data_IF_484096017127
#
_entry.id   IF_484096017127
#
_cell.length_a   1.000
_cell.length_b   1.000
_cell.length_c   1.000
_cell.angle_alpha   90.00
_cell.angle_beta   90.00
_cell.angle_gamma   90.00
#
_symmetry.space_group_name_H-M   'P 1'
#
loop_
_entity.id
_entity.type
_entity.pdbx_description
1 polymer ?
#
# COMPACT_ATOMS: atom_id res chain seq x y z
N UNK A 1 -5.51 -28.39 -6.16
CA UNK A 1 -6.19 -26.85 -6.43
C UNK A 1 -4.92 -25.36 -6.47
N UNK A 2 -4.99 -24.93 -7.61
CA UNK A 2 -3.74 -23.88 -8.03
C UNK A 2 -4.45 -23.05 -6.75
N UNK A 3 -3.64 -22.07 -6.32
CA UNK A 3 -4.34 -20.79 -5.21
C UNK A 3 -4.55 -19.85 -5.84
N UNK A 4 -5.83 -19.19 -5.58
CA UNK A 4 -6.47 -18.34 -5.59
C UNK A 4 -6.00 -17.14 -5.85
N UNK A 5 -5.89 -16.00 -6.58
CA UNK A 5 -5.62 -14.78 -6.83
C UNK A 5 -6.21 -13.64 -7.19
N UNK A 6 -6.71 -12.50 -6.15
CA UNK A 6 -7.51 -11.58 -6.27
C UNK A 6 -6.75 -10.47 -6.20
N UNK A 7 -6.35 -9.91 -7.73
CA UNK A 7 -6.11 -8.02 -7.90
C UNK A 7 -7.17 -7.58 -6.83
N UNK A 8 -6.34 -6.52 -6.04
CA UNK A 8 -7.47 -4.87 -5.94
C UNK A 8 -7.02 -3.89 -6.83
N UNK A 9 -7.71 -2.76 -6.89
CA UNK A 9 -7.30 -1.82 -7.24
C UNK A 9 -8.44 -0.59 -7.03
N UNK A 10 -7.39 0.38 -6.46
CA UNK A 10 -8.35 1.73 -5.77
C UNK A 10 -8.31 2.68 -6.23
N UNK A 11 -9.56 3.44 -7.15
CA UNK A 11 -9.74 4.53 -7.47
C UNK A 11 -10.16 5.33 -7.44
N UNK A 12 -9.38 6.62 -7.79
CA UNK A 12 -10.67 7.96 -7.54
C UNK A 12 -10.44 9.32 -8.90
N UNK A 13 -10.87 9.29 -9.09
CA UNK A 13 -10.66 10.55 -10.31
C UNK A 13 -9.29 10.37 -11.40
N UNK A 14 -9.14 9.42 -11.49
CA UNK A 14 -8.06 8.74 -12.84
C UNK A 14 -8.35 8.31 -13.64
N UNK A 15 -9.05 8.78 -14.41
CA UNK A 15 -9.79 7.60 -15.70
C UNK A 15 -8.29 7.75 -16.58
N UNK A 16 -7.75 9.15 -16.89
CA UNK A 16 -6.12 8.84 -17.81
C UNK A 16 -5.11 7.71 -17.66
N UNK A 17 -5.01 7.30 -16.02
CA UNK A 17 -4.23 5.78 -16.02
C UNK A 17 -5.22 4.98 -15.92
N UNK A 18 -6.16 4.60 -15.03
CA UNK A 18 -6.80 3.60 -14.60
C UNK A 18 -6.67 2.20 -15.66
N UNK A 19 -6.99 2.48 -17.26
CA UNK A 19 -7.40 1.53 -18.32
C UNK A 19 -6.04 0.79 -18.50
N UNK A 20 -5.10 1.35 -18.20
CA UNK A 20 -3.67 1.25 -18.69
C UNK A 20 -3.00 -0.31 -16.92
N UNK A 21 -3.33 0.53 -16.20
CA UNK A 21 -3.28 -0.19 -14.65
C UNK A 21 -3.97 -1.72 -15.05
N UNK A 22 -5.33 -1.95 -15.10
CA UNK A 22 -6.03 -2.90 -15.57
C UNK A 22 -5.58 -3.71 -16.19
N UNK A 23 -5.54 -3.07 -17.56
CA UNK A 23 -5.25 -3.98 -19.14
C UNK A 23 -3.47 -4.74 -18.46
N UNK A 24 -2.66 -4.33 -17.64
CA UNK A 24 -1.34 -4.77 -17.36
C UNK A 24 -1.43 -5.69 -15.79
N UNK A 25 -2.65 -5.94 -15.54
CA UNK A 25 -3.14 -6.54 -14.32
C UNK A 25 -3.91 -7.98 -15.07
N UNK A 26 -4.43 -7.93 -16.00
CA UNK A 26 -5.48 -8.50 -16.83
C UNK A 26 -4.90 -9.52 -17.89
N UNK A 27 -2.86 -8.64 -18.61
CA UNK A 27 -1.93 -9.41 -18.95
C UNK A 27 -1.10 -10.21 -18.83
N UNK A 28 -1.47 -10.49 -16.90
CA UNK A 28 -0.25 -11.21 -16.27
C UNK A 28 -0.10 -12.29 -16.96
N UNK A 29 1.37 -13.09 -17.19
CA UNK A 29 1.89 -14.28 -17.62
C UNK A 29 1.05 -15.74 -16.47
N UNK A 30 1.21 -15.04 -15.28
CA UNK A 30 0.07 -15.84 -14.42
C UNK A 30 -0.99 -15.50 -14.17
N UNK A 31 -2.58 -15.62 -14.57
CA UNK A 31 -3.69 -14.57 -14.82
C UNK A 31 -4.15 -14.47 -13.19
N UNK A 32 -4.62 -13.61 -13.07
CA UNK A 32 -5.02 -13.12 -11.83
C UNK A 32 -6.81 -14.18 -11.57
N UNK A 33 -7.03 -14.68 -11.06
CA UNK A 33 -8.46 -15.77 -11.07
C UNK A 33 -9.96 -14.14 -10.62
N UNK A 34 -9.20 -13.29 -9.95
CA UNK A 34 -10.41 -12.06 -10.09
C UNK A 34 -9.45 -10.80 -10.11
N UNK A 35 -9.68 -9.92 -10.36
CA UNK A 35 -9.52 -8.38 -10.83
C UNK A 35 -10.83 -7.76 -9.78
N UNK A 36 -10.59 -6.96 -8.67
CA UNK A 36 -11.69 -6.30 -7.76
C UNK A 36 -11.48 -4.90 -8.18
N UNK A 37 -12.00 -4.27 -8.48
CA UNK A 37 -11.83 -2.73 -8.91
C UNK A 37 -12.74 -1.67 -7.93
N UNK A 38 -12.34 -0.72 -6.88
CA UNK A 38 -12.73 0.10 -6.21
C UNK A 38 -12.67 1.32 -6.64
N UNK A 39 -13.91 1.77 -7.30
CA UNK A 39 -14.66 3.13 -7.57
C UNK A 39 -14.72 3.59 -6.32
N UNK A 40 -13.98 4.66 -5.43
CA UNK A 40 -14.01 5.46 -4.22
C UNK A 40 -14.98 6.63 -4.95
N UNK A 41 -15.90 6.23 -5.24
CA UNK A 41 -17.08 7.14 -5.40
C UNK A 41 -16.40 8.25 -6.85
N UNK A 42 -15.69 8.23 -7.50
CA UNK A 42 -15.03 8.93 -8.39
C UNK A 42 -16.63 9.70 -9.44
N UNK A 43 -16.11 10.90 -9.88
CA UNK A 43 -17.35 12.14 -10.45
C UNK A 43 -16.59 12.58 -11.25
N UNK A 44 -15.45 11.95 -12.47
CA UNK A 44 -15.31 12.03 -13.60
C UNK A 44 -15.44 11.05 -14.44
N UNK A 45 -14.95 10.77 -15.57
CA UNK A 45 -15.25 9.68 -16.34
C UNK A 45 -15.04 8.32 -16.08
N UNK A 46 -14.66 7.77 -14.90
CA UNK A 46 -13.74 6.74 -14.48
C UNK A 46 -14.95 5.78 -14.55
N UNK A 47 -16.07 5.74 -14.24
CA UNK A 47 -17.57 4.94 -14.44
C UNK A 47 -17.38 4.38 -15.90
N UNK A 48 -17.59 5.24 -16.80
CA UNK A 48 -17.72 5.09 -18.39
C UNK A 48 -16.26 4.30 -18.63
N UNK A 49 -15.34 4.81 -18.15
CA UNK A 49 -14.01 3.74 -18.28
C UNK A 49 -14.35 2.26 -18.12
N UNK A 50 -15.04 2.25 -16.66
CA UNK A 50 -14.73 0.75 -16.08
C UNK A 50 -15.94 -0.10 -16.09
N UNK A 51 -16.78 0.33 -17.46
CA UNK A 51 -17.89 -0.16 -17.90
C UNK A 51 -17.69 -0.83 -19.31
N UNK A 52 -16.34 -0.48 -19.89
CA UNK A 52 -15.70 -1.44 -20.98
C UNK A 52 -15.19 -2.80 -20.39
N UNK A 53 -15.26 -2.69 -19.22
CA UNK A 53 -14.96 -4.45 -18.57
C UNK A 53 -15.84 -4.79 -17.80
N UNK A 54 -17.29 -4.47 -18.27
CA UNK A 54 -18.33 -5.20 -17.28
C UNK A 54 -18.63 -6.79 -17.94
N UNK A 55 -18.09 -6.79 -19.02
CA UNK A 55 -18.14 -7.91 -20.05
C UNK A 55 -16.78 -9.45 -19.39
N UNK A 56 -16.09 -9.15 -18.62
CA UNK A 56 -14.89 -9.64 -18.30
C UNK A 56 -15.34 -10.48 -16.89
N UNK A 57 -15.63 -11.85 -16.82
CA UNK A 57 -15.74 -12.54 -16.14
C UNK A 57 -14.88 -12.51 -14.62
N UNK A 58 -13.64 -11.79 -14.86
CA UNK A 58 -13.15 -12.36 -14.04
C UNK A 58 -12.91 -10.64 -12.98
N UNK A 59 -13.08 -9.71 -13.93
CA UNK A 59 -13.56 -8.28 -13.19
C UNK A 59 -14.72 -8.12 -12.19
N UNK A 60 -14.57 -7.27 -10.93
CA UNK A 60 -15.41 -7.08 -10.17
C UNK A 60 -15.45 -5.45 -9.44
N UNK A 61 -16.57 -4.86 -10.18
CA UNK A 61 -16.44 -3.25 -9.64
C UNK A 61 -17.07 -3.21 -8.99
N UNK A 62 -16.70 -2.57 -7.99
CA UNK A 62 -17.30 -2.16 -6.51
C UNK A 62 -17.35 -0.57 -6.25
N UNK A 63 -18.57 0.13 -6.62
CA UNK A 63 -18.77 1.56 -5.98
C UNK A 63 -18.84 1.86 -4.71
N UNK A 64 -18.42 2.60 -4.38
CA UNK A 64 -18.46 2.82 -2.81
C UNK A 64 -19.30 4.55 -2.94
N UNK A 65 -20.28 4.50 -1.60
CA UNK A 65 -21.18 5.73 -1.56
C UNK A 65 -20.69 6.77 -1.63
N UNK A 66 -19.40 7.29 -1.24
CA UNK A 66 -18.33 7.99 -0.95
C UNK A 66 -16.89 8.17 -0.89
N UNK A 67 -16.07 8.87 -1.24
CA UNK A 67 -14.76 8.97 -1.23
C UNK A 67 -14.20 8.73 0.86
N UNK A 68 -13.89 7.30 0.70
CA UNK A 68 -13.34 7.26 1.98
C UNK A 68 -11.74 6.69 1.84
N UNK A 69 -11.07 7.87 1.02
CA UNK A 69 -9.68 7.66 1.12
C UNK A 69 -9.06 6.02 0.73
N UNK A 70 -7.58 6.12 0.71
CA UNK A 70 -6.73 4.92 0.22
C UNK A 70 -7.12 3.75 0.90
N UNK A 71 -7.23 3.94 2.32
CA UNK A 71 -7.50 3.31 3.40
C UNK A 71 -8.31 2.66 3.30
N UNK A 72 -9.62 3.21 2.94
CA UNK A 72 -11.19 3.07 3.13
C UNK A 72 -11.13 1.97 1.91
N UNK A 73 -10.67 2.65 0.62
CA UNK A 73 -10.89 1.92 -0.57
C UNK A 73 -9.60 0.33 -0.13
N UNK A 74 -8.39 0.54 -0.19
CA UNK A 74 -7.96 -1.32 0.04
C UNK A 74 -8.60 -1.87 1.47
N UNK A 75 -9.32 -1.37 2.19
CA UNK A 75 -10.03 -1.94 2.85
C UNK A 75 -11.32 -2.75 2.82
N UNK A 76 -11.90 -2.10 2.38
CA UNK A 76 -13.23 -2.63 1.54
C UNK A 76 -12.76 -4.01 -0.25
N UNK A 77 -11.84 -3.62 -0.53
CA UNK A 77 -10.96 -4.35 -1.88
C UNK A 77 -10.52 -5.73 -0.64
N UNK A 78 -9.82 -5.17 -0.03
CA UNK A 78 -9.43 -6.47 0.55
C UNK A 78 -10.47 -7.40 1.42
N UNK A 79 -11.32 -6.88 2.00
CA UNK A 79 -12.16 -7.36 2.41
C UNK A 79 -13.25 -8.58 1.26
N UNK A 80 -13.16 -7.80 0.20
CA UNK A 80 -14.25 -8.59 -1.12
C UNK A 80 -13.19 -9.80 -1.80
N UNK A 81 -12.31 -9.25 -1.68
CA UNK A 81 -11.14 -10.52 -1.97
C UNK A 81 -11.55 -11.38 -0.98
N UNK A 82 -11.02 -11.35 0.22
CA UNK A 82 -11.16 -12.69 1.38
C UNK A 82 -12.73 -13.13 0.93
N UNK A 83 -13.60 -11.98 1.50
CA UNK A 83 -14.54 -12.93 1.06
C UNK A 83 -15.11 -13.57 -0.06
N UNK A 84 -15.00 -13.54 -1.21
CA UNK A 84 -14.65 -14.45 -2.84
C UNK A 84 -13.82 -15.30 -2.26
N UNK A 85 -13.02 -15.87 -1.45
CA UNK A 85 -12.07 -16.94 -1.14
C UNK A 85 -10.95 -17.16 -1.37
N UNK A 86 -10.27 -15.55 -1.80
CA UNK A 86 -9.09 -15.82 -2.26
C UNK A 86 -8.21 -16.16 -1.58
N UNK A 87 -6.62 -17.07 -1.72
CA UNK A 87 -5.98 -17.45 -0.98
C UNK A 87 -5.01 -16.23 -0.87
N UNK A 88 -4.70 -15.50 -2.04
CA UNK A 88 -3.78 -14.15 -2.27
C UNK A 88 -4.67 -13.19 -2.59
N UNK A 89 -4.21 -12.06 -2.01
CA UNK A 89 -4.88 -10.56 -2.61
C UNK A 89 -3.64 -9.80 -2.79
N UNK A 90 -3.54 -9.30 -3.95
CA UNK A 90 -2.21 -8.47 -4.50
C UNK A 90 -3.28 -6.51 -4.93
N UNK A 91 -2.46 -6.41 -4.30
CA UNK A 91 -3.05 -4.56 -3.82
C UNK A 91 -2.03 -3.89 -4.67
N UNK A 92 -2.61 -2.91 -5.07
CA UNK A 92 -2.12 -1.82 -5.48
C UNK A 92 -2.77 -0.26 -5.97
N UNK A 93 -2.15 0.87 -6.22
CA UNK A 93 -3.03 2.25 -6.62
C UNK A 93 -3.06 1.87 -8.45
N UNK A 94 -3.81 2.90 -8.71
CA UNK A 94 -4.63 3.28 -9.91
C UNK A 94 -3.63 4.11 -10.54
N UNK A 95 -1.89 3.97 -10.55
CA UNK A 95 -1.75 4.72 -11.27
C UNK A 95 -0.20 3.66 -11.69
N UNK A 96 -0.10 2.68 -11.18
CA UNK A 96 1.17 1.42 -10.88
C UNK A 96 1.12 0.61 -12.17
N UNK A 97 2.03 0.28 -12.80
CA UNK A 97 1.84 -0.43 -14.46
C UNK A 97 2.57 -1.90 -13.82
N UNK A 98 2.19 -2.75 -13.89
CA UNK A 98 2.83 -4.32 -13.43
C UNK A 98 3.53 -4.90 -14.56
N UNK A 99 4.88 -5.30 -15.12
CA UNK A 99 5.42 -6.10 -16.34
C UNK A 99 4.48 -7.47 -16.15
N UNK A 100 4.63 -8.22 -17.10
CA UNK A 100 3.65 -8.85 -17.73
C UNK A 100 3.81 -10.19 -16.66
N UNK A 101 5.28 -10.59 -16.24
CA UNK A 101 5.85 -11.54 -15.17
C UNK A 101 5.91 -11.05 -13.62
N UNK A 102 5.12 -10.22 -13.48
CA UNK A 102 5.16 -9.29 -12.01
C UNK A 102 4.55 -10.36 -10.94
N UNK A 103 3.47 -10.60 -10.91
CA UNK A 103 2.67 -11.44 -10.36
C UNK A 103 2.59 -13.08 -10.24
N UNK A 104 3.72 -13.43 -11.23
CA UNK A 104 4.24 -14.76 -11.25
C UNK A 104 5.71 -14.85 -10.47
N UNK A 105 6.33 -13.94 -10.39
CA UNK A 105 8.21 -13.47 -9.65
C UNK A 105 7.47 -13.20 -8.26
N UNK A 106 6.05 -12.42 -7.78
CA UNK A 106 5.91 -12.55 -6.81
C UNK A 106 5.67 -13.89 -5.60
N UNK A 107 4.76 -14.60 -6.45
CA UNK A 107 4.40 -16.14 -6.03
C UNK A 107 5.69 -16.75 -5.88
N UNK A 108 6.73 -16.98 -6.85
CA UNK A 108 7.53 -17.49 -6.71
C UNK A 108 8.80 -17.30 -5.81
N UNK A 109 9.09 -15.72 -5.68
CA UNK A 109 9.56 -15.47 -4.59
C UNK A 109 9.30 -15.70 -3.47
N UNK A 110 8.01 -15.75 -3.36
CA UNK A 110 7.44 -15.43 -1.75
C UNK A 110 7.67 -17.19 -1.24
N UNK A 111 7.35 -17.97 -2.23
CA UNK A 111 7.72 -19.20 -1.43
C UNK A 111 9.18 -19.64 -1.27
N UNK A 112 9.68 -19.34 -2.39
CA UNK A 112 11.02 -18.95 -2.11
C UNK A 112 11.49 -18.82 -0.97
N UNK A 113 11.42 -17.51 -0.39
CA UNK A 113 11.74 -17.35 0.49
C UNK A 113 11.08 -17.79 1.96
N UNK A 114 10.25 -18.28 2.05
CA UNK A 114 9.55 -19.07 2.90
C UNK A 114 9.84 -19.93 3.22
N UNK A 115 10.67 -21.02 2.13
CA UNK A 115 11.58 -22.34 2.37
C UNK A 115 12.61 -21.59 3.05
N UNK A 116 13.37 -21.20 2.43
CA UNK A 116 15.00 -20.28 3.17
C UNK A 116 14.79 -20.10 4.12
N UNK A 117 13.97 -18.98 4.59
CA UNK A 117 13.37 -18.86 6.11
C UNK A 117 13.44 -19.53 7.22
N UNK A 118 12.31 -21.07 6.54
CA UNK A 118 11.65 -21.77 7.35
C UNK A 118 10.44 -21.08 7.86
N UNK A 119 10.13 -20.49 7.93
CA UNK A 119 8.95 -19.96 8.43
C UNK A 119 7.82 -19.01 7.32
N UNK A 120 6.33 -18.77 7.52
CA UNK A 120 5.66 -18.12 6.71
C UNK A 120 6.20 -16.68 6.76
N UNK A 121 5.60 -15.87 5.85
CA UNK A 121 6.14 -14.82 4.95
C UNK A 121 4.79 -13.77 5.28
N UNK A 122 4.75 -12.77 5.68
CA UNK A 122 3.54 -12.00 6.19
C UNK A 122 2.79 -11.41 4.73
N UNK A 123 3.86 -10.75 3.84
CA UNK A 123 3.97 -10.56 2.75
C UNK A 123 4.85 -10.12 2.18
N UNK A 124 4.92 -10.10 0.60
CA UNK A 124 5.89 -9.98 -0.63
C UNK A 124 5.60 -8.65 -1.48
N UNK A 125 6.17 -7.70 -1.79
CA UNK A 125 6.17 -6.72 -2.17
C UNK A 125 6.96 -6.65 -3.86
N UNK A 126 6.61 -6.05 -4.85
CA UNK A 126 7.60 -5.83 -6.30
C UNK A 126 8.70 -4.54 -5.52
N UNK A 127 9.35 -5.02 -6.77
CA UNK A 127 10.26 -3.25 -6.96
C UNK A 127 9.77 -2.48 -7.51
N UNK A 128 9.94 -1.02 -7.19
CA UNK A 128 9.03 0.08 -7.82
C UNK A 128 10.32 0.89 -8.62
N UNK A 129 9.34 1.02 -9.98
CA UNK A 129 10.45 1.77 -10.53
C UNK A 129 9.45 3.24 -10.89
N UNK A 130 10.36 4.57 -11.04
CA UNK A 130 9.68 5.32 -11.65
C UNK A 130 9.91 5.51 -12.89
N UNK A 131 9.04 6.40 -13.64
CA UNK A 131 8.85 6.09 -14.95
C UNK A 131 10.03 6.34 -16.14
N UNK A 132 11.18 6.41 -15.52
CA UNK A 132 12.43 6.92 -16.45
C UNK A 132 13.17 5.66 -16.11
N UNK A 133 12.56 4.96 -15.31
CA UNK A 133 13.48 3.47 -14.67
C UNK A 133 14.33 3.66 -13.92
N UNK A 134 14.18 4.83 -12.94
CA UNK A 134 15.01 4.24 -11.68
C UNK A 134 14.12 4.27 -10.62
N UNK A 135 15.09 3.56 -9.57
CA UNK A 135 14.07 3.51 -8.59
C UNK A 135 13.14 4.25 -8.08
N UNK A 136 11.67 4.07 -7.74
CA UNK A 136 11.10 5.19 -7.06
C UNK A 136 11.02 5.46 -5.58
N UNK A 137 11.27 6.97 -5.30
CA UNK A 137 12.33 7.25 -4.07
C UNK A 137 10.69 6.81 -3.02
N UNK A 138 9.36 7.44 -3.65
CA UNK A 138 8.35 7.44 -2.53
C UNK A 138 8.01 5.87 -1.90
N UNK A 139 8.51 4.97 -3.06
CA UNK A 139 8.03 3.69 -2.92
C UNK A 139 9.64 2.63 -2.04
N UNK A 140 10.43 3.06 -1.83
CA UNK A 140 11.08 2.11 -1.26
C UNK A 140 10.99 1.87 0.20
N UNK A 141 11.33 0.58 0.23
CA UNK A 141 10.62 -0.64 1.08
C UNK A 141 11.57 -0.45 2.69
N UNK A 142 11.16 -0.48 3.80
CA UNK A 142 11.80 -0.21 4.55
C UNK A 142 12.50 -1.46 5.01
N UNK A 143 14.57 -1.48 4.93
CA UNK A 143 14.66 -3.02 4.87
C UNK A 143 14.86 -3.20 6.45
N UNK A 144 15.16 -4.74 6.60
CA UNK A 144 15.33 -4.74 8.56
C UNK A 144 17.34 -4.65 8.03
N UNK A 145 17.86 -4.67 9.30
CA UNK A 145 19.45 -4.76 9.22
C UNK A 145 19.99 -5.68 8.59
N UNK A 146 19.20 -6.81 8.80
CA UNK A 146 19.76 -8.46 7.84
C UNK A 146 19.17 -8.77 6.59
N UNK A 147 18.83 -7.51 6.14
CA UNK A 147 18.25 -7.51 4.73
C UNK A 147 18.66 -8.05 3.44
N UNK A 148 20.01 -8.12 3.34
CA UNK A 148 20.69 -9.01 2.50
C UNK A 148 20.72 -10.71 2.43
N UNK A 149 20.23 -10.68 3.84
CA UNK A 149 20.18 -12.68 4.25
C UNK A 149 20.01 -13.23 3.00
N UNK A 150 18.71 -13.08 2.21
CA UNK A 150 18.01 -13.94 0.96
C UNK A 150 18.95 -13.90 -0.16
N UNK A 151 19.79 -12.84 -0.63
CA UNK A 151 20.59 -12.34 -1.86
C UNK A 151 21.94 -13.46 -1.14
N UNK A 152 22.63 -13.35 -0.24
CA UNK A 152 23.29 -13.64 0.71
C UNK A 152 23.23 -15.80 0.19
N UNK A 153 22.40 -15.78 -0.10
CA UNK A 153 21.71 -17.33 0.15
C UNK A 153 21.47 -17.24 -1.51
N UNK A 154 21.45 -16.72 -2.41
CA UNK A 154 21.51 -16.64 -3.70
C UNK A 154 19.93 -16.12 -4.50
N UNK A 155 19.19 -15.88 -3.60
CA UNK A 155 17.76 -15.67 -4.35
C UNK A 155 17.81 -13.90 -4.52
N UNK A 156 16.78 -13.65 -5.28
CA UNK A 156 16.23 -12.29 -5.83
C UNK A 156 15.62 -11.61 -4.70
N UNK A 157 15.76 -11.60 -3.62
CA UNK A 157 14.72 -11.09 -2.30
C UNK A 157 15.65 -10.46 -1.31
N UNK A 158 15.15 -9.17 -0.74
CA UNK A 158 15.33 -8.81 0.32
C UNK A 158 14.37 -8.66 1.66
N UNK A 159 14.73 -8.71 2.64
CA UNK A 159 13.79 -8.81 4.18
C UNK A 159 13.74 -7.63 4.64
N UNK A 160 12.30 -6.80 4.34
CA UNK A 160 11.65 -5.69 4.71
C UNK A 160 10.24 -5.56 6.13
N UNK A 161 10.74 -4.18 6.83
CA UNK A 161 9.24 -4.03 7.76
C UNK A 161 8.50 -3.45 7.75
N UNK A 162 8.36 -3.16 6.38
CA UNK A 162 7.13 -1.99 5.70
C UNK A 162 7.72 -1.54 4.31
N UNK A 163 6.03 -1.38 3.59
CA UNK A 163 5.85 -1.01 2.08
C UNK A 163 4.83 -0.32 1.75
N UNK A 164 5.27 0.23 0.77
CA UNK A 164 3.70 0.91 0.06
C UNK A 164 3.05 0.07 -0.77
N UNK A 165 1.23 0.72 -0.66
CA UNK A 165 0.74 -0.57 -1.49
C UNK A 165 0.49 -0.45 -2.79
N UNK A 166 1.90 -0.10 -3.11
CA UNK A 166 1.88 -0.23 -4.70
C UNK A 166 2.78 -1.65 -4.84
N UNK A 167 1.71 -2.45 -5.54
CA UNK A 167 1.98 -4.16 -5.96
C UNK A 167 2.34 -5.07 -4.47
N UNK A 168 1.99 -5.02 -3.60
CA UNK A 168 1.80 -6.01 -2.25
C UNK A 168 0.88 -7.00 -2.63
N UNK A 169 1.42 -8.27 -2.22
CA UNK A 169 1.07 -9.82 -2.15
C UNK A 169 0.71 -9.92 -0.89
N UNK A 170 -0.71 -10.23 -0.50
CA UNK A 170 -0.89 -11.20 0.69
C UNK A 170 -1.46 -11.64 0.96
N UNK A 171 -0.91 -13.09 1.53
CA UNK A 171 -1.70 -13.96 2.00
C UNK A 171 -2.64 -14.23 2.42
N UNK A 172 -3.50 -14.72 2.35
CA UNK A 172 -4.90 -14.81 2.80
C UNK A 172 -4.56 -15.75 4.64
N UNK A 173 -3.70 -16.08 4.90
CA UNK A 173 -3.76 -16.19 6.60
C UNK A 173 -3.14 -14.78 7.19
N UNK A 174 -2.39 -13.81 6.29
CA UNK A 174 -2.20 -12.84 7.00
C UNK A 174 -3.38 -11.52 7.36
N UNK A 175 -4.08 -11.41 6.47
CA UNK A 175 -5.54 -10.98 6.49
C UNK A 175 -6.47 -11.50 7.60
N UNK A 176 -6.50 -12.78 7.70
CA UNK A 176 -7.32 -13.34 8.81
C UNK A 176 -6.87 -13.33 10.24
N UNK A 177 -5.16 -13.05 10.18
CA UNK A 177 -4.99 -13.45 11.79
C UNK A 177 -5.01 -11.48 11.95
N UNK A 178 -4.73 -10.33 11.22
CA UNK A 178 -3.96 -9.41 11.12
C UNK A 178 -5.16 -8.38 11.09
N UNK A 179 -6.07 -8.64 10.50
CA UNK A 179 -7.58 -7.53 9.48
C UNK A 179 -6.87 -7.20 8.32
N UNK A 180 -8.21 -6.37 8.32
CA UNK A 180 -7.53 -4.88 7.26
C UNK A 180 -7.02 -3.33 7.65
N UNK A 181 -6.67 -3.04 6.83
CA UNK A 181 -6.57 -1.49 6.47
C UNK A 181 -7.38 -0.79 7.38
N UNK A 182 -6.80 0.20 8.17
CA UNK A 182 -7.43 1.04 9.40
C UNK A 182 -7.99 2.22 8.24
N UNK A 183 -9.15 2.16 7.80
CA UNK A 183 -10.31 2.66 7.75
C UNK A 183 -10.19 4.66 8.18
N UNK A 184 -9.85 4.66 8.94
CA UNK A 184 -9.81 6.30 9.74
C UNK A 184 -8.59 6.49 9.40
N UNK A 185 -7.55 6.32 8.94
CA UNK A 185 -6.43 6.71 8.36
C UNK A 185 -6.84 7.71 6.92
N UNK A 186 -7.69 7.32 6.00
CA UNK A 186 -8.03 8.01 5.48
C UNK A 186 -6.61 7.53 4.11
N UNK A 187 -6.05 8.27 4.48
CA UNK A 187 -4.58 8.33 3.41
C UNK A 187 -3.54 8.95 4.40
N UNK A 188 -2.39 8.00 3.55
CA UNK A 188 -0.78 8.21 3.83
C UNK A 188 -0.62 7.28 5.47
N UNK A 189 0.39 6.81 5.92
CA UNK A 189 0.83 5.78 6.86
C UNK A 189 0.10 4.76 7.09
N UNK A 190 -1.31 4.58 6.31
CA UNK A 190 -1.97 3.58 6.27
C UNK A 190 -0.92 2.20 5.32
N UNK A 191 -0.69 2.16 4.63
CA UNK A 191 0.21 1.37 4.16
C UNK A 191 1.28 1.06 4.98
N UNK A 192 2.14 2.05 5.55
CA UNK A 192 3.18 1.65 6.57
C UNK A 192 2.39 1.46 8.07
N UNK A 193 1.42 1.40 8.54
CA UNK A 193 0.96 0.94 9.27
C UNK A 193 0.60 -0.56 9.53
N UNK A 194 -0.08 -0.97 8.04
CA UNK A 194 -0.54 -2.33 7.58
C UNK A 194 0.54 -3.65 7.78
N UNK A 195 1.49 -2.85 6.66
CA UNK A 195 2.58 -3.72 6.62
C UNK A 195 3.40 -3.59 7.96
N UNK A 196 3.77 -2.74 8.63
CA UNK A 196 4.57 -2.56 9.85
C UNK A 196 3.66 -4.02 10.88
N UNK A 197 2.03 -4.01 11.16
CA UNK A 197 1.40 -4.37 12.12
C UNK A 197 1.93 -6.08 11.55
N UNK A 198 1.35 -6.50 10.42
CA UNK A 198 1.52 -7.56 9.87
C UNK A 198 2.65 -8.43 10.11
N UNK A 199 3.58 -7.25 10.25
CA UNK A 199 5.49 -7.89 10.45
C UNK A 199 5.56 -8.09 11.82
N UNK A 200 4.42 -8.16 12.67
CA UNK A 200 4.72 -8.54 13.74
C UNK A 200 5.27 -9.55 14.28
N UNK A 201 4.92 -10.69 13.42
CA UNK A 201 5.93 -12.47 13.43
C UNK A 201 6.69 -12.44 12.56
N UNK A 202 7.21 -11.71 12.03
CA UNK A 202 8.78 -11.60 11.28
C UNK A 202 8.66 -10.56 9.98
N UNK A 203 9.42 -9.94 9.57
CA UNK A 203 9.69 -9.26 8.06
C UNK A 203 9.04 -9.77 6.97
N UNK A 204 8.18 -9.06 5.98
CA UNK A 204 8.36 -9.47 4.47
C UNK A 204 9.36 -9.46 3.65
N UNK A 205 8.96 -9.75 2.11
CA UNK A 205 9.97 -9.59 1.41
C UNK A 205 10.18 -8.59 0.35
N UNK A 206 10.28 -8.30 -0.10
CA UNK A 206 10.64 -7.65 -1.34
C UNK A 206 11.49 -8.25 -2.66
N UNK A 207 10.70 -8.54 -3.93
CA UNK A 207 10.94 -8.93 -4.63
C UNK A 207 11.76 -8.44 -5.70
N UNK A 208 12.93 -9.13 -6.09
CA UNK A 208 14.06 -7.80 -6.85
C UNK A 208 13.43 -7.77 -8.33
N UNK A 209 13.04 -9.15 -8.92
CA UNK A 209 12.91 -9.02 -10.41
C UNK A 209 11.27 -9.18 -10.57
N UNK A 210 10.37 -9.09 -9.84
CA UNK A 210 8.78 -8.63 -9.61
C UNK A 210 9.25 -6.98 -9.79
N UNK A 211 8.93 -6.75 -11.14
CA UNK A 211 8.85 -5.13 -11.59
C UNK A 211 7.58 -4.61 -11.67
N UNK A 212 7.31 -3.17 -11.22
CA UNK A 212 6.22 -2.36 -11.54
C UNK A 212 6.80 -0.62 -11.40
N UNK A 213 5.51 -0.19 -12.65
CA UNK A 213 6.50 1.52 -12.48
C UNK A 213 5.41 2.15 -11.96
N UNK A 214 5.38 2.82 -11.63
CA UNK A 214 4.85 4.11 -10.84
C UNK A 214 4.49 5.16 -11.41
N UNK A 215 3.49 5.86 -11.76
CA UNK A 215 3.50 6.89 -12.70
C UNK A 215 3.10 8.10 -11.74
N UNK A 216 4.09 8.55 -11.23
CA UNK A 216 3.94 9.86 -10.52
C UNK A 216 4.38 11.09 -11.41
N UNK A 217 3.91 12.33 -10.88
CA UNK A 217 4.40 13.40 -11.22
C UNK A 217 6.06 14.02 -11.42
N UNK A 218 6.34 13.59 -9.63
CA UNK A 218 7.77 13.75 -9.75
C UNK A 218 8.63 12.42 -9.07
N UNK A 219 9.54 12.17 -8.87
CA UNK A 219 10.22 10.88 -8.07
C UNK A 219 11.07 11.50 -6.87
N UNK A 220 9.83 11.90 -6.20
CA UNK A 220 10.35 12.40 -4.74
C UNK A 220 9.35 11.77 -3.37
N UNK A 221 10.24 11.41 -2.42
CA UNK A 221 9.69 10.58 -1.70
C UNK A 221 8.65 11.99 -0.72
N UNK A 222 7.95 11.85 0.19
CA UNK A 222 6.90 12.58 1.13
C UNK A 222 7.96 13.43 1.87
N UNK A 223 8.12 14.80 1.84
CA UNK A 223 8.76 16.03 2.60
C UNK A 223 7.87 17.07 3.27
N UNK A 224 8.21 17.01 4.64
CA UNK A 224 7.20 18.28 5.37
C UNK A 224 7.27 19.45 4.56
N UNK A 225 8.88 19.27 4.34
CA UNK A 225 9.03 20.98 4.16
C UNK A 225 8.57 21.04 2.98
N UNK A 226 7.61 20.78 2.09
CA UNK A 226 7.04 20.90 0.71
C UNK A 226 5.09 21.41 1.03
N UNK A 227 5.34 21.26 2.13
CA UNK A 227 3.62 21.50 2.66
C UNK A 227 3.68 22.74 2.29
N UNK A 228 2.11 23.00 1.60
CA UNK A 228 1.45 24.00 1.26
C UNK A 228 0.31 24.31 1.40
N UNK A 229 -0.59 25.23 0.84
CA UNK A 229 -1.59 25.30 1.25
C UNK A 229 -2.92 24.05 -0.07
N UNK A 230 -2.52 23.93 -1.05
CA UNK A 230 -2.93 22.91 -1.60
C UNK A 230 -2.96 21.40 -1.17
N UNK A 231 -1.77 21.05 -0.72
CA UNK A 231 -1.47 19.80 -0.46
C UNK A 231 -1.65 19.42 1.34
N UNK A 232 -1.79 20.34 1.76
CA UNK A 232 -1.83 20.56 3.17
C UNK A 232 -2.83 19.27 3.63
N UNK A 233 -3.65 19.00 3.36
CA UNK A 233 -5.02 18.00 3.51
C UNK A 233 -4.33 16.43 3.53
N UNK A 234 -3.42 16.39 3.01
CA UNK A 234 -2.77 15.37 2.93
C UNK A 234 -1.74 15.30 4.26
N UNK A 235 -1.23 16.13 4.19
CA UNK A 235 0.11 16.26 5.11
C UNK A 235 -0.24 16.17 6.55
N UNK A 236 -1.67 16.82 7.06
CA UNK A 236 -2.79 16.93 8.32
C UNK A 236 -3.03 15.35 8.79
N UNK A 237 -3.54 14.49 7.47
CA UNK A 237 -3.53 13.33 7.78
C UNK A 237 -2.65 12.06 7.86
N UNK A 238 -1.22 12.51 7.22
CA UNK A 238 -0.55 11.70 7.90
C UNK A 238 0.60 12.02 8.91
N UNK A 239 0.46 13.47 9.24
CA UNK A 239 1.26 13.73 10.50
C UNK A 239 0.01 13.17 11.80
N UNK A 240 -1.14 13.04 11.64
CA UNK A 240 -1.92 12.74 12.88
C UNK A 240 -1.90 10.94 12.80
N UNK A 241 -1.78 10.32 11.50
CA UNK A 241 -2.19 8.98 11.27
C UNK A 241 0.06 8.73 11.60
N UNK A 242 0.91 8.79 11.64
CA UNK A 242 2.65 8.59 11.72
C UNK A 242 2.14 8.98 13.26
N UNK A 243 1.90 9.73 14.13
CA UNK A 243 2.05 10.55 15.33
C UNK A 243 1.08 8.97 16.15
N UNK A 244 -0.14 8.95 15.74
CA UNK A 244 -0.93 7.73 16.41
C UNK A 244 0.31 6.21 16.09
N UNK A 245 0.47 5.99 15.36
CA UNK A 245 1.37 4.62 15.09
C UNK A 245 2.93 5.13 16.22
N UNK A 246 3.36 5.75 16.04
CA UNK A 246 4.74 6.07 17.01
C UNK A 246 4.14 6.31 18.47
N UNK A 247 3.08 6.81 18.90
CA UNK A 247 2.50 6.99 20.23
C UNK A 247 1.90 5.93 20.38
N UNK A 248 1.59 4.58 20.26
CA UNK A 248 0.74 3.44 20.56
C UNK A 248 1.90 2.13 20.36
N UNK A 249 1.92 2.35 19.37
CA UNK A 249 2.82 1.17 18.61
C UNK A 249 4.24 0.96 18.26
N UNK A 250 4.73 2.46 18.21
CA UNK A 250 6.48 2.28 18.80
C UNK A 250 6.79 2.89 19.79
N UNK A 251 7.90 3.55 19.85
CA UNK A 251 8.55 4.26 21.67
C UNK A 251 8.07 6.00 21.23
N UNK A 252 7.98 5.58 23.09
CA UNK A 252 8.11 7.48 22.73
C UNK A 252 9.19 8.25 22.42
N UNK A 253 10.52 7.86 22.05
CA UNK A 253 11.85 8.35 21.54
C UNK A 253 11.32 8.63 20.22
N UNK A 254 11.21 7.28 19.51
CA UNK A 254 10.77 7.63 17.80
C UNK A 254 9.45 8.90 17.42
N UNK A 255 8.31 8.79 18.47
CA UNK A 255 7.58 9.88 18.28
C UNK A 255 8.20 10.89 18.35
N UNK A 256 8.82 11.36 19.49
CA UNK A 256 10.06 12.61 19.89
C UNK A 256 10.81 12.97 18.47
N UNK A 257 11.10 11.84 18.22
CA UNK A 257 12.02 12.12 17.06
C UNK A 257 11.34 12.41 15.46
N UNK A 258 9.98 11.62 15.33
CA UNK A 258 9.22 12.39 14.54
C UNK A 258 8.94 13.69 14.38
N UNK A 259 8.62 14.35 15.78
CA UNK A 259 7.99 15.65 16.06
C UNK A 259 9.22 16.53 15.72
N UNK A 260 10.34 15.99 16.08
CA UNK A 260 11.48 17.13 15.88
C UNK A 260 11.92 17.45 14.21
N UNK A 261 11.72 16.48 13.77
CA UNK A 261 12.34 15.90 12.67
C UNK A 261 11.46 16.88 11.65
N UNK A 262 10.00 16.70 11.44
CA UNK A 262 8.70 17.20 10.69
C UNK A 262 8.98 18.66 11.06
N UNK A 263 9.18 19.06 12.50
CA UNK A 263 8.93 20.84 12.25
C UNK A 263 10.55 21.16 11.78
N UNK A 264 11.62 20.70 12.03
CA UNK A 264 13.25 20.64 11.68
C UNK A 264 12.67 20.93 9.40
N UNK A 265 11.97 20.11 9.15
CA UNK A 265 11.82 19.88 7.69
C UNK A 265 10.85 21.14 7.19
N UNK A 266 10.03 21.47 8.16
CA UNK A 266 8.89 22.36 7.72
C UNK A 266 9.68 24.20 7.75
N UNK A 267 10.67 23.89 8.37
CA UNK A 267 11.22 25.39 8.98
C UNK A 267 11.81 25.04 7.80
N UNK A 268 13.28 24.44 7.23
CA UNK A 268 14.13 24.42 6.77
C UNK A 268 13.21 24.63 4.89
N UNK A 269 11.97 24.06 5.02
CA UNK A 269 11.18 24.07 3.61
C UNK A 269 10.67 25.73 3.67
N UNK A 270 10.38 26.42 4.41
CA UNK A 270 9.83 28.17 4.29
C UNK A 270 8.35 28.08 5.11
N UNK A 271 7.59 26.77 5.64
CA UNK A 271 6.88 26.52 5.70
C UNK A 271 5.85 27.47 6.45
N UNK A 272 4.63 28.08 6.21
CA UNK A 272 3.91 29.36 7.23
C UNK A 272 3.51 28.84 8.18
N UNK A 273 3.73 29.44 9.53
CA UNK A 273 3.89 29.47 10.84
C UNK A 273 2.05 28.86 11.13
N UNK A 274 1.22 29.56 10.37
CA UNK A 274 -0.13 28.85 10.37
C UNK A 274 -0.49 27.52 10.21
N UNK A 275 0.62 26.76 8.87
CA UNK A 275 0.48 25.47 8.43
C UNK A 275 1.26 24.42 9.74
N UNK A 276 2.16 24.81 10.16
CA UNK A 276 3.22 24.05 11.34
C UNK A 276 2.17 24.05 12.32
N UNK A 277 1.56 25.29 12.76
CA UNK A 277 0.27 24.88 13.77
C UNK A 277 -0.68 24.68 13.48
N UNK A 278 -1.11 24.14 11.97
CA UNK A 278 -2.00 22.75 12.28
C UNK A 278 -1.46 22.16 12.16
N UNK A 279 0.07 21.43 11.26
CA UNK A 279 0.54 20.15 11.67
C UNK A 279 0.57 19.48 13.38
N UNK A 280 1.26 20.60 14.13
CA UNK A 280 1.36 20.70 15.31
C UNK A 280 -0.06 19.56 16.02
N UNK A 281 -0.98 20.38 15.88
CA UNK A 281 -2.33 20.37 16.49
C UNK A 281 -2.50 18.70 15.63
N UNK A 282 -2.45 18.05 14.56
CA UNK A 282 -3.07 16.52 14.20
C UNK A 282 -1.57 16.18 14.76
N UNK A 283 -0.21 16.47 14.82
CA UNK A 283 0.29 15.35 15.77
C UNK A 283 0.08 15.22 17.09
N UNK A 284 -0.87 16.04 17.82
CA UNK A 284 -1.52 15.83 19.52
C UNK A 284 -2.66 15.02 19.51
N UNK A 285 -3.54 15.37 18.08
CA UNK A 285 -4.24 14.55 17.73
C UNK A 285 -4.23 13.54 17.76
N UNK A 286 -3.15 13.17 17.24
CA UNK A 286 -2.62 11.31 17.10
C UNK A 286 -2.85 10.19 18.62
N UNK A 287 -1.97 11.50 19.18
CA UNK A 287 -1.61 10.81 20.58
C UNK A 287 -3.02 10.04 21.00
N UNK A 288 -4.44 10.95 20.77
CA UNK A 288 -5.58 10.17 21.50
C UNK A 288 -6.57 9.23 20.30
N UNK A 289 -5.63 9.75 19.14
CA UNK A 289 -6.18 8.27 17.95
C UNK A 289 -5.84 7.38 17.71
N UNK A 290 -6.60 6.37 18.23
CA UNK A 290 -6.05 4.88 18.33
C UNK A 290 -7.21 3.85 17.49
N UNK A 291 -7.07 3.90 15.93
CA UNK A 291 -8.13 3.06 15.77
C UNK A 291 -8.09 1.32 15.73
N UNK A 292 -8.63 0.40 15.69
CA UNK A 292 -8.49 -0.76 15.77
C UNK A 292 -9.02 -1.40 14.51
N UNK A 293 -8.01 -2.14 13.64
CA UNK A 293 -8.39 -3.17 12.78
C UNK A 293 -9.34 -3.67 12.91
N UNK A 294 -10.57 -3.45 11.93
CA UNK A 294 -11.53 -4.76 11.61
C UNK A 294 -11.09 -5.76 10.82
N UNK A 295 -11.70 -6.68 11.35
CA UNK A 295 -11.38 -8.53 11.11
C UNK A 295 -12.10 -8.74 9.70
N UNK A 296 -11.48 -9.11 9.03
CA UNK A 296 -12.37 -9.35 7.70
C UNK A 296 -13.18 -10.87 7.63
N UNK A 297 -14.14 -10.56 7.33
CA UNK A 297 -15.57 -11.46 7.37
C UNK A 297 -15.32 -12.55 6.51
N UNK A 298 -15.44 -14.11 6.95
CA UNK A 298 -15.74 -15.20 6.08
C UNK A 298 -17.36 -15.16 5.92
N UNK A 299 -17.17 -15.31 4.44
CA UNK A 299 -18.60 -15.82 4.23
C UNK A 299 -19.25 -17.84 4.42
N UNK A 300 -19.75 -17.50 5.11
CA UNK A 300 -20.39 -18.84 6.27
C UNK A 300 -21.00 -19.25 4.81
#
# INVERSE_FOLDING_TARGET
>A
MTDQVAAVVVTYNRVDKLGRVLDSILAQSRPVDRLIVIDNASTDSTPQLLAVYDDDPRVEIVRLDSNTGGAGGFSAGMERAYERGADWVWIMDDDCYTEETALEKLLSGHAEAEQELGRNVPYSCSLVRYTDGSICEMNNAGATWDWGRLIAQGQRAVLITNCSFVSVLIPRRSIAKYGLPLVEYFIWFDDMEYTLRISADGPGVQILDSLVTHDMPTNRGVNFGDLNPANAWKFLYGARNESSYRWHHDDKLAWLQFVVTTYAWMVKGGVGRRLQLRVAKQILAGIKFDPKPKMARSVR
#
